data_IF_689728129339
#
_entry.id   IF_689728129339
#
_cell.length_a   1.000
_cell.length_b   1.000
_cell.length_c   1.000
_cell.angle_alpha   90.00
_cell.angle_beta   90.00
_cell.angle_gamma   90.00
#
_symmetry.space_group_name_H-M   'P 1'
#
loop_
_entity.id
_entity.type
_entity.pdbx_description
1 polymer ?
#
# COMPACT_ATOMS: atom_id res chain seq x y z
N UNK A 1 -17.74 6.33 6.93
CA UNK A 1 -17.22 6.87 7.70
C UNK A 1 -17.93 7.44 8.47
N UNK A 2 -18.06 7.52 9.90
CA UNK A 2 -18.80 8.24 11.05
C UNK A 2 -17.58 9.19 11.59
N UNK A 3 -18.67 10.25 12.12
CA UNK A 3 -17.98 11.14 13.26
C UNK A 3 -18.32 10.78 14.54
N UNK A 4 -17.95 10.21 15.18
CA UNK A 4 -18.24 10.71 16.96
C UNK A 4 -18.59 11.83 17.23
N UNK A 5 -19.52 11.46 18.64
CA UNK A 5 -19.62 13.17 19.38
C UNK A 5 -18.17 13.93 19.72
N UNK A 6 -17.32 13.07 20.44
CA UNK A 6 -16.06 13.43 20.53
C UNK A 6 -15.14 14.08 19.39
N UNK A 7 -15.97 13.97 18.37
CA UNK A 7 -14.86 14.55 16.86
C UNK A 7 -13.97 13.34 16.10
N UNK A 8 -13.94 12.05 16.53
CA UNK A 8 -13.22 11.24 16.09
C UNK A 8 -13.47 10.52 14.99
N UNK A 9 -12.98 9.46 14.04
CA UNK A 9 -13.72 9.26 12.87
C UNK A 9 -13.40 7.86 12.70
N UNK A 10 -14.59 7.02 12.37
CA UNK A 10 -14.24 5.59 11.92
C UNK A 10 -15.08 5.38 10.96
N UNK A 11 -14.59 3.97 10.28
CA UNK A 11 -15.39 3.08 9.48
C UNK A 11 -16.58 2.85 10.23
N UNK A 12 -18.37 3.15 9.07
CA UNK A 12 -18.87 2.20 8.97
C UNK A 12 -18.82 0.75 9.29
N UNK A 13 -19.01 -0.34 10.38
CA UNK A 13 -18.91 -1.69 10.37
C UNK A 13 -17.46 -2.36 11.37
N UNK A 14 -17.84 -3.74 11.67
CA UNK A 14 -16.86 -3.96 12.57
C UNK A 14 -15.48 -4.42 12.37
N UNK A 15 -14.80 -3.71 11.39
CA UNK A 15 -13.44 -3.56 11.46
C UNK A 15 -13.16 -5.08 10.44
N UNK A 16 -13.64 -5.85 10.15
CA UNK A 16 -13.54 -6.67 8.77
C UNK A 16 -13.45 -6.31 7.61
N UNK A 17 -11.76 -6.83 7.61
CA UNK A 17 -11.07 -6.10 6.59
C UNK A 17 -10.50 -7.32 5.26
N UNK A 18 -12.80 -7.79 4.21
CA UNK A 18 -13.14 -9.15 3.74
C UNK A 18 -12.91 -8.46 2.30
N UNK A 19 -13.75 -9.63 1.61
CA UNK A 19 -14.38 -9.32 0.12
C UNK A 19 -15.73 -8.83 -0.11
N UNK A 20 -16.15 -8.58 -0.55
CA UNK A 20 -17.65 -8.67 -1.12
C UNK A 20 -18.12 -6.75 -0.10
N UNK A 21 -19.00 -7.23 0.43
CA UNK A 21 -19.88 -6.03 1.17
C UNK A 21 -18.61 -5.31 1.82
N UNK A 22 -18.13 -5.82 2.56
CA UNK A 22 -16.90 -5.51 3.55
C UNK A 22 -15.97 -4.48 3.11
N UNK A 23 -15.73 -5.06 2.19
CA UNK A 23 -15.28 -4.13 1.01
C UNK A 23 -15.15 -3.07 0.57
N UNK A 24 -16.58 -2.90 0.83
CA UNK A 24 -17.26 -1.23 0.64
C UNK A 24 -17.39 -0.43 1.74
N UNK A 25 -17.25 -1.05 3.14
CA UNK A 25 -16.89 -0.34 4.56
C UNK A 25 -15.74 -0.25 5.03
N UNK A 26 -14.47 -0.62 4.66
CA UNK A 26 -13.08 -0.68 4.47
C UNK A 26 -12.49 -0.57 3.51
N UNK A 27 -11.13 -0.44 4.17
CA UNK A 27 -9.83 -0.54 2.91
C UNK A 27 -9.78 -1.91 2.61
N UNK A 28 -10.22 -2.91 1.69
CA UNK A 28 -9.58 -3.85 1.30
C UNK A 28 -8.45 -4.42 0.44
N UNK A 29 -8.74 -3.60 -0.26
CA UNK A 29 -7.54 -3.53 -1.38
C UNK A 29 -6.13 -2.69 -1.30
N UNK A 30 -5.06 -3.28 -1.63
CA UNK A 30 -3.95 -2.40 -1.18
C UNK A 30 -3.69 -1.27 -1.72
N UNK A 31 -4.82 -1.02 -2.95
CA UNK A 31 -4.69 0.49 -3.60
C UNK A 31 -4.83 1.54 -2.99
N UNK A 32 -5.63 0.94 -1.82
CA UNK A 32 -6.58 1.84 -0.87
C UNK A 32 -5.29 3.32 -0.33
N UNK A 33 -4.35 2.48 -0.13
CA UNK A 33 -2.75 2.95 1.07
C UNK A 33 -2.64 4.30 -0.34
N UNK A 34 -2.45 3.81 -1.79
CA UNK A 34 -2.15 5.77 -2.27
C UNK A 34 -3.29 6.57 -2.42
N UNK A 35 -4.85 5.73 -2.79
CA UNK A 35 -5.85 6.78 -2.77
C UNK A 35 -6.25 7.97 -1.29
N UNK A 36 -6.17 6.90 -0.02
CA UNK A 36 -6.27 7.51 0.82
C UNK A 36 -6.11 8.42 1.64
N UNK A 37 -4.05 7.55 2.42
CA UNK A 37 -3.73 8.09 3.31
C UNK A 37 -3.32 9.72 3.02
N UNK A 38 -2.59 10.01 1.69
CA UNK A 38 -1.98 11.46 1.28
C UNK A 38 -3.22 12.05 1.34
N UNK A 39 -4.48 12.16 1.36
CA UNK A 39 -5.22 12.77 0.87
C UNK A 39 -5.59 13.16 2.75
N UNK A 40 -5.88 12.45 4.13
CA UNK A 40 -6.04 12.58 5.14
C UNK A 40 -5.39 13.57 5.78
N UNK A 41 -3.57 13.53 5.41
CA UNK A 41 -2.63 14.52 5.70
C UNK A 41 -2.29 15.90 5.59
N UNK A 42 -3.43 15.91 3.86
CA UNK A 42 -3.51 17.14 3.20
C UNK A 42 -4.64 17.89 4.18
N UNK A 43 -5.31 17.14 4.25
CA UNK A 43 -6.45 17.91 4.90
C UNK A 43 -6.30 17.89 6.56
N UNK A 44 -5.38 17.62 6.94
CA UNK A 44 -4.65 18.07 8.47
C UNK A 44 -3.69 19.41 8.41
N UNK A 45 -2.89 19.51 7.15
CA UNK A 45 -2.11 20.36 7.06
C UNK A 45 -2.96 21.80 6.48
N UNK A 46 -4.26 21.28 5.79
CA UNK A 46 -5.11 22.37 5.49
C UNK A 46 -6.10 22.89 6.32
N UNK A 47 -6.73 22.36 7.36
CA UNK A 47 -7.47 22.51 8.17
C UNK A 47 -6.94 22.82 10.09
N UNK A 48 -5.58 22.06 10.44
CA UNK A 48 -4.82 21.98 11.54
C UNK A 48 -5.57 21.24 12.59
N UNK A 49 -6.13 20.37 11.59
CA UNK A 49 -6.99 19.14 12.77
C UNK A 49 -6.22 17.89 12.76
N UNK A 50 -5.84 17.59 13.93
CA UNK A 50 -5.00 16.36 13.83
C UNK A 50 -5.52 14.76 13.42
N UNK A 51 -6.79 14.80 13.94
CA UNK A 51 -7.69 13.84 13.87
C UNK A 51 -7.82 13.33 12.52
N UNK A 52 -7.67 13.66 11.43
CA UNK A 52 -7.69 13.56 10.08
C UNK A 52 -6.25 12.86 9.76
N UNK A 53 -5.04 12.90 10.23
CA UNK A 53 -3.82 12.69 10.33
C UNK A 53 -3.72 11.16 10.92
N UNK A 54 -4.32 11.00 11.89
CA UNK A 54 -4.34 10.07 13.45
C UNK A 54 -5.21 9.30 12.93
N UNK A 55 -6.04 9.38 12.22
CA UNK A 55 -7.19 8.47 11.08
C UNK A 55 -6.58 7.49 9.91
N UNK A 56 -6.17 8.39 9.30
CA UNK A 56 -4.99 7.98 8.35
C UNK A 56 -3.77 7.38 8.45
N UNK A 57 -3.28 7.25 9.51
CA UNK A 57 -2.36 7.03 9.92
C UNK A 57 -2.74 5.31 10.62
N UNK A 58 -3.55 5.41 11.48
CA UNK A 58 -4.29 4.27 12.55
C UNK A 58 -4.68 2.80 10.95
N UNK A 59 -5.08 3.43 9.81
CA UNK A 59 -5.66 2.82 9.10
C UNK A 59 -5.01 2.27 8.26
N UNK A 60 -4.02 3.15 7.70
CA UNK A 60 -2.86 2.98 7.36
C UNK A 60 -2.04 1.33 7.74
N UNK A 61 -1.97 1.41 9.06
CA UNK A 61 -0.64 0.53 9.72
C UNK A 61 -1.78 -0.58 10.06
N UNK A 62 -2.98 -0.62 10.08
CA UNK A 62 -4.17 -1.64 10.49
C UNK A 62 -3.93 -2.42 9.11
N UNK A 63 -4.10 -1.82 7.89
CA UNK A 63 -4.36 -2.43 6.43
C UNK A 63 -2.84 -2.84 6.26
N UNK A 64 -1.83 -2.20 6.39
CA UNK A 64 -0.33 -2.53 6.48
C UNK A 64 -0.32 -4.19 7.10
N UNK A 65 -0.34 -4.24 8.55
CA UNK A 65 -0.43 -5.53 9.23
C UNK A 65 -1.17 -6.81 8.71
N UNK A 66 -2.43 -6.19 7.88
CA UNK A 66 -3.13 -7.47 7.63
C UNK A 66 -2.44 -7.74 6.30
N UNK A 67 -1.92 -7.15 5.14
CA UNK A 67 -2.16 -7.14 3.84
C UNK A 67 -0.15 -7.43 3.54
N UNK A 68 0.48 -6.93 4.46
CA UNK A 68 2.12 -7.07 3.91
C UNK A 68 2.50 -8.34 4.42
N UNK A 69 2.70 -9.29 3.20
CA UNK A 69 4.22 -10.37 3.33
C UNK A 69 5.62 -9.75 3.73
N UNK A 70 5.41 -10.60 5.51
CA UNK A 70 6.91 -9.79 5.83
C UNK A 70 7.83 -10.63 5.42
N UNK A 71 7.82 -11.76 4.40
CA UNK A 71 8.88 -12.50 3.83
C UNK A 71 9.52 -11.36 2.45
N UNK A 72 8.75 -11.03 1.79
CA UNK A 72 9.01 -10.32 -0.12
C UNK A 72 8.60 -8.67 0.84
N UNK A 73 8.28 -8.17 1.89
CA UNK A 73 7.73 -6.55 1.93
C UNK A 73 7.11 -6.37 0.96
N UNK A 74 6.05 -7.17 0.07
CA UNK A 74 4.88 -6.70 -0.91
C UNK A 74 3.59 -7.14 0.09
N UNK A 75 2.59 -6.53 -0.85
CA UNK A 75 1.50 -6.00 -0.32
C UNK A 75 0.56 -7.75 -0.72
N UNK A 76 -0.26 -7.93 -0.83
CA UNK A 76 -1.06 -9.00 -1.43
C UNK A 76 -2.31 -7.96 -1.71
N UNK A 77 -3.11 -8.10 -2.59
CA UNK A 77 -3.80 -7.39 -3.31
C UNK A 77 -5.14 -7.24 -2.21
N UNK A 78 -5.76 -8.28 -1.81
CA UNK A 78 -7.07 -8.58 -1.03
C UNK A 78 -6.46 -9.42 -0.55
N UNK A 79 -7.57 -10.15 0.83
CA UNK A 79 -7.19 -11.28 1.65
C UNK A 79 -8.09 -12.43 0.80
N UNK A 80 -8.41 -12.67 -0.18
CA UNK A 80 -8.36 -13.60 -1.11
C UNK A 80 -6.92 -14.42 -1.79
N UNK A 81 -5.54 -13.54 -1.36
CA UNK A 81 -4.28 -13.98 -2.37
C UNK A 81 -3.65 -14.49 -0.92
N UNK A 82 -3.88 -14.12 -0.11
CA UNK A 82 -2.97 -15.13 1.09
C UNK A 82 -2.55 -15.95 0.94
N UNK A 83 -3.51 -17.51 0.55
CA UNK A 83 -3.01 -18.36 0.02
C UNK A 83 -3.02 -19.07 -1.01
N UNK A 84 -3.31 -17.88 -1.98
CA UNK A 84 -3.29 -18.46 -3.19
C UNK A 84 -1.77 -18.11 -4.15
N UNK A 85 -1.54 -19.12 -4.83
CA UNK A 85 -0.33 -19.22 -5.83
C UNK A 85 -0.07 -19.79 -6.85
N UNK A 86 0.77 -19.39 -7.81
CA UNK A 86 0.44 -19.32 -8.91
C UNK A 86 1.39 -20.79 -9.67
N UNK A 87 1.32 -21.01 -11.27
CA UNK A 87 1.13 -22.83 -11.48
C UNK A 87 3.21 -22.99 -10.61
N UNK A 88 3.53 -22.34 -10.55
CA UNK A 88 5.31 -22.35 -10.62
C UNK A 88 5.12 -22.55 -8.83
N UNK A 89 4.21 -21.85 -8.13
CA UNK A 89 4.10 -22.33 -6.34
C UNK A 89 4.52 -21.22 -5.72
N UNK A 90 4.62 -19.92 -6.63
CA UNK A 90 4.88 -18.42 -6.36
C UNK A 90 3.62 -17.86 -5.58
N UNK A 91 4.12 -17.23 -4.27
CA UNK A 91 2.84 -16.13 -3.96
C UNK A 91 2.26 -15.09 -4.62
N UNK A 92 1.52 -14.69 -4.74
CA UNK A 92 0.93 -13.79 -5.82
C UNK A 92 0.61 -12.20 -5.79
N UNK A 93 1.47 -11.71 -5.53
CA UNK A 93 1.44 -10.06 -5.77
C UNK A 93 1.52 -9.43 -6.86
N UNK A 94 0.47 -8.66 -7.42
CA UNK A 94 -0.08 -8.00 -8.23
C UNK A 94 1.33 -6.80 -8.22
N UNK A 95 1.61 -6.42 -9.59
CA UNK A 95 2.87 -4.91 -9.35
C UNK A 95 1.96 -4.07 -9.28
N UNK A 96 0.76 -3.81 -10.12
CA UNK A 96 -0.05 -2.30 -10.44
C UNK A 96 -0.33 -2.10 -9.00
N UNK A 97 -0.75 -3.09 -7.96
CA UNK A 97 -1.40 -3.56 -6.46
C UNK A 97 0.14 -2.69 -5.91
N UNK A 98 0.90 -3.54 -5.86
CA UNK A 98 2.20 -2.79 -4.84
C UNK A 98 2.89 -1.38 -5.64
N UNK A 99 2.74 -1.58 -7.17
CA UNK A 99 2.87 -0.30 -7.45
C UNK A 99 2.27 1.23 -6.82
N UNK A 100 0.80 1.07 -6.61
CA UNK A 100 0.00 1.46 -5.68
C UNK A 100 0.32 2.01 -4.34
N UNK A 101 0.73 1.14 -3.96
CA UNK A 101 1.29 1.34 -2.39
C UNK A 101 2.27 2.20 -2.38
N UNK A 102 3.48 1.24 -3.23
CA UNK A 102 4.65 2.17 -3.32
C UNK A 102 4.92 3.76 -3.58
N UNK A 103 3.93 4.06 -4.76
CA UNK A 103 3.94 5.35 -5.05
C UNK A 103 2.92 6.17 -3.77
N UNK A 104 2.31 5.62 -3.78
CA UNK A 104 1.42 5.98 -2.38
C UNK A 104 2.66 6.68 -0.92
N UNK A 105 3.27 5.52 -0.45
CA UNK A 105 4.02 6.03 0.33
C UNK A 105 5.16 6.66 0.19
N UNK A 106 5.42 7.36 -1.51
CA UNK A 106 6.85 8.74 -1.99
C UNK A 106 5.25 9.90 -1.52
N UNK A 107 4.19 9.66 -1.87
CA UNK A 107 3.50 10.90 -1.27
C UNK A 107 3.04 11.42 0.28
N UNK A 108 3.08 9.90 1.04
CA UNK A 108 2.92 10.54 2.71
C UNK A 108 4.11 10.60 2.51
N UNK A 109 5.42 10.61 2.16
CA UNK A 109 7.00 10.95 2.69
C UNK A 109 6.74 12.30 2.47
N UNK A 110 6.55 12.48 0.87
CA UNK A 110 6.59 14.22 1.04
C UNK A 110 5.82 15.14 1.61
N UNK A 111 4.84 15.15 2.03
CA UNK A 111 3.76 15.71 3.05
C UNK A 111 3.62 15.50 4.11
N UNK A 112 4.26 14.29 5.05
CA UNK A 112 4.14 14.21 5.94
C UNK A 112 5.31 14.65 6.79
N UNK A 113 5.34 15.32 7.79
CA UNK A 113 6.33 15.92 8.52
C UNK A 113 7.49 14.86 9.23
N UNK A 114 8.72 15.28 9.06
CA UNK A 114 9.82 14.92 9.22
C UNK A 114 9.79 14.25 10.92
N UNK A 115 9.03 15.14 11.46
CA UNK A 115 9.20 14.93 13.00
C UNK A 115 8.39 14.38 13.40
N UNK A 116 7.39 14.43 12.52
CA UNK A 116 5.72 12.72 12.90
C UNK A 116 6.51 11.62 13.01
N UNK A 117 5.73 11.06 14.82
CA UNK A 117 6.21 9.87 15.13
C UNK A 117 6.08 8.83 14.18
N UNK A 118 5.18 8.43 13.12
CA UNK A 118 5.51 7.61 12.39
C UNK A 118 6.17 7.70 11.18
N UNK A 119 6.82 8.55 11.02
CA UNK A 119 7.60 9.22 9.80
C UNK A 119 8.74 8.14 9.71
N UNK A 120 9.81 7.63 10.80
CA UNK A 120 10.58 6.28 10.89
C UNK A 120 9.82 5.30 10.54
N UNK A 121 8.62 4.89 10.43
CA UNK A 121 8.38 3.84 10.47
C UNK A 121 7.63 3.76 8.60
N UNK A 122 7.19 4.81 8.05
CA UNK A 122 6.50 5.07 6.52
C UNK A 122 8.24 5.38 5.88
N UNK A 123 9.48 5.53 6.49
CA UNK A 123 10.38 5.53 5.85
C UNK A 123 11.13 3.99 5.39
N UNK A 124 11.04 3.28 6.44
CA UNK A 124 11.86 1.82 6.92
C UNK A 124 10.90 0.87 5.63
N UNK A 125 9.36 0.98 5.93
CA UNK A 125 8.55 0.24 4.89
C UNK A 125 9.30 0.34 3.45
N UNK A 126 8.90 2.28 2.98
CA UNK A 126 9.36 2.59 2.04
C UNK A 126 11.12 1.52 1.37
N UNK A 127 11.93 1.80 2.43
CA UNK A 127 13.22 1.11 2.17
C UNK A 127 13.11 -0.02 1.69
N UNK A 128 12.44 -1.02 2.69
CA UNK A 128 12.44 -2.52 2.24
C UNK A 128 11.47 -2.95 1.11
N UNK A 129 10.60 -1.92 1.06
CA UNK A 129 9.91 -2.05 -0.37
C UNK A 129 10.93 -1.95 -1.48
N UNK A 130 12.04 -1.19 -1.24
CA UNK A 130 12.77 -0.61 -2.45
C UNK A 130 13.58 -1.98 -2.93
N UNK A 131 14.10 -2.65 -1.85
CA UNK A 131 15.09 -3.77 -1.73
C UNK A 131 14.34 -4.83 -2.40
N UNK A 132 13.58 -5.23 -2.51
CA UNK A 132 12.64 -6.33 -3.18
C UNK A 132 11.91 -6.01 -4.54
N UNK A 133 11.63 -4.55 -4.30
CA UNK A 133 11.09 -4.07 -5.98
C UNK A 133 12.66 -4.02 -6.63
N UNK A 134 13.71 -3.43 -6.59
CA UNK A 134 14.90 -3.87 -7.38
C UNK A 134 15.66 -5.31 -7.19
N UNK A 135 15.65 -5.75 -6.37
CA UNK A 135 15.73 -7.56 -6.82
C UNK A 135 15.25 -8.11 -7.74
N UNK A 136 13.71 -7.86 -8.06
CA UNK A 136 12.95 -8.86 -9.13
C UNK A 136 12.36 -7.96 -10.44
N UNK A 137 13.51 -6.88 -10.53
CA UNK A 137 13.54 -6.24 -11.60
C UNK A 137 14.04 -7.11 -12.61
N UNK A 138 13.21 -7.18 -14.01
CA UNK A 138 13.96 -7.76 -14.85
C UNK A 138 14.99 -7.06 -16.19
N UNK A 139 15.82 -7.89 -16.57
CA UNK A 139 16.96 -7.51 -17.34
C UNK A 139 16.33 -6.41 -18.41
N UNK A 140 15.27 -6.42 -18.89
CA UNK A 140 14.66 -5.24 -19.62
C UNK A 140 14.31 -3.86 -19.08
N UNK A 141 14.20 -3.57 -17.48
CA UNK A 141 14.22 -3.03 -16.59
C UNK A 141 12.70 -3.10 -16.42
N UNK A 142 11.70 -3.61 -16.72
CA UNK A 142 10.50 -3.64 -16.22
C UNK A 142 10.06 -4.75 -15.18
N UNK A 143 8.59 -4.64 -14.73
CA UNK A 143 8.49 -6.04 -13.75
C UNK A 143 7.20 -6.71 -14.62
N UNK A 144 6.81 -7.92 -14.14
CA UNK A 144 5.94 -8.59 -14.34
C UNK A 144 4.46 -8.50 -13.59
N UNK A 145 3.37 -8.80 -14.44
CA UNK A 145 2.23 -8.38 -13.82
C UNK A 145 2.00 -9.23 -12.01
N UNK A 146 2.50 -10.15 -11.74
CA UNK A 146 2.77 -10.97 -10.90
C UNK A 146 4.11 -11.17 -10.54
N UNK A 147 4.62 -10.44 -9.87
CA UNK A 147 5.88 -9.93 -9.54
C UNK A 147 6.76 -11.00 -9.06
N UNK A 148 6.86 -12.34 -8.29
CA UNK A 148 7.67 -13.06 -8.17
C UNK A 148 7.36 -14.31 -9.20
N UNK A 149 6.91 -14.26 -10.52
CA UNK A 149 6.06 -15.16 -11.95
C UNK A 149 7.66 -14.78 -12.60
N UNK A 150 7.86 -15.55 -12.97
CA UNK A 150 9.59 -16.07 -13.47
C UNK A 150 8.94 -16.42 -15.13
N UNK A 151 8.03 -16.93 -15.91
CA UNK A 151 7.51 -17.27 -17.13
C UNK A 151 6.53 -17.35 -17.51
N UNK A 152 5.45 -17.51 -16.51
CA UNK A 152 4.49 -17.24 -16.81
C UNK A 152 4.05 -16.06 -16.51
N UNK A 153 3.20 -15.05 -17.65
CA UNK A 153 3.12 -13.62 -17.55
C UNK A 153 4.44 -12.94 -17.72
N UNK A 154 4.95 -13.48 -19.20
CA UNK A 154 6.16 -13.08 -19.28
C UNK A 154 6.23 -11.82 -19.91
N UNK A 155 4.68 -11.03 -20.60
CA UNK A 155 4.75 -9.29 -20.58
C UNK A 155 4.77 -8.48 -19.61
N UNK A 156 5.31 -7.41 -19.91
CA UNK A 156 5.94 -6.34 -18.73
C UNK A 156 4.43 -6.05 -18.61
N UNK A 157 4.34 -5.58 -17.02
CA UNK A 157 3.20 -4.83 -16.69
C UNK A 157 3.02 -3.22 -16.69
N UNK A 158 2.36 -2.32 -17.87
CA UNK A 158 3.42 -0.84 -17.82
C UNK A 158 2.67 0.05 -16.65
N UNK A 159 1.52 -0.32 -16.12
CA UNK A 159 1.22 0.85 -15.15
C UNK A 159 1.78 -0.09 -14.21
N UNK A 160 2.03 -0.68 -13.31
CA UNK A 160 2.82 -1.39 -12.14
C UNK A 160 4.32 -1.06 -11.98
N UNK A 161 5.00 -0.79 -13.34
CA UNK A 161 6.50 -0.81 -13.80
C UNK A 161 6.47 0.91 -13.79
N UNK A 162 5.37 1.83 -13.79
CA UNK A 162 5.68 3.04 -14.51
C UNK A 162 5.69 3.29 -12.66
N UNK A 163 4.67 2.41 -11.38
CA UNK A 163 4.69 3.06 -10.43
C UNK A 163 5.81 2.64 -9.71
N UNK A 164 6.40 1.43 -9.94
CA UNK A 164 7.80 1.22 -8.94
C UNK A 164 8.70 1.91 -9.24
N UNK A 165 8.81 2.33 -10.98
CA UNK A 165 10.09 3.28 -11.40
C UNK A 165 10.00 4.55 -10.43
N UNK A 166 8.63 5.35 -10.58
CA UNK A 166 8.40 6.33 -9.66
C UNK A 166 8.96 6.54 -8.43
N UNK A 167 8.71 5.53 -7.64
CA UNK A 167 9.20 4.90 -6.20
C UNK A 167 10.60 5.26 -6.36
N UNK A 168 11.24 3.93 -7.10
CA UNK A 168 12.95 4.15 -6.94
C UNK A 168 13.89 5.44 -7.46
N UNK A 169 13.03 6.34 -8.34
CA UNK A 169 13.66 7.24 -9.18
C UNK A 169 13.42 8.54 -8.00
N UNK A 170 12.80 7.93 -6.70
CA UNK A 170 12.43 9.44 -5.94
C UNK A 170 13.54 8.75 -4.65
N UNK A 171 13.18 7.87 -4.22
CA UNK A 171 14.63 7.30 -3.12
C UNK A 171 16.17 7.44 -3.74
#
# INVERSE_FOLDING_TARGET
LVVHPDDTLEFLGDGIRGVGRACQLRWCWCDALFMSPPTWIGLTLATGDKKYMEFGDKEFWATTDYQLDPEYNLYYRDSRFFNRKDDEGNKVFWARGNGWVYAGLVNILKILPKDHPSWPRYMQLFEDMSKTIASIQHDHGLWRVSLLAKEKYASPETSGSSFLTYGLAWG
#
